data_IF_398753148875
#
_entry.id   IF_398753148875
#
_cell.length_a   1.000
_cell.length_b   1.000
_cell.length_c   1.000
_cell.angle_alpha   90.00
_cell.angle_beta   90.00
_cell.angle_gamma   90.00
#
_symmetry.space_group_name_H-M   'P 1'
#
loop_
_entity.id
_entity.type
_entity.pdbx_description
1 polymer ?
#
# COMPACT_ATOMS: atom_id res chain seq x y z
N UNK A 1 24.31 -16.99 29.26
CA UNK A 1 25.71 -17.95 28.83
C UNK A 1 25.08 -18.34 27.35
N UNK A 2 24.86 -17.50 25.97
CA UNK A 2 24.96 -17.67 25.00
C UNK A 2 25.54 -16.79 23.92
N UNK A 3 26.48 -17.62 23.54
CA UNK A 3 26.99 -16.70 22.13
C UNK A 3 26.34 -16.86 21.16
N UNK A 4 25.79 -15.85 20.02
CA UNK A 4 25.00 -15.44 18.95
C UNK A 4 25.98 -14.48 18.28
N UNK A 5 26.85 -15.22 16.89
CA UNK A 5 27.48 -14.45 16.60
C UNK A 5 26.75 -14.18 15.37
N UNK A 6 26.38 -12.91 15.36
CA UNK A 6 26.17 -12.50 13.48
C UNK A 6 26.96 -12.47 12.95
N UNK A 7 27.23 -13.36 11.40
CA UNK A 7 28.33 -13.55 10.97
C UNK A 7 27.71 -12.60 9.86
N UNK A 8 27.95 -11.51 9.18
CA UNK A 8 27.56 -10.56 8.05
C UNK A 8 28.58 -10.66 7.28
N UNK A 9 29.19 -12.10 6.32
CA UNK A 9 29.28 -11.90 5.43
C UNK A 9 28.71 -12.37 4.13
N UNK A 10 29.10 -11.83 2.90
CA UNK A 10 28.77 -12.64 1.72
C UNK A 10 27.73 -12.68 0.81
N UNK A 11 27.37 -11.47 0.54
CA UNK A 11 26.50 -11.35 -0.43
C UNK A 11 27.14 -10.87 -1.69
N UNK A 12 28.30 -11.54 -2.52
CA UNK A 12 29.15 -11.40 -3.69
C UNK A 12 28.06 -11.25 -4.37
N UNK A 13 27.48 -10.32 -5.65
CA UNK A 13 27.71 -10.11 -6.58
C UNK A 13 28.11 -11.28 -7.44
N UNK A 14 27.46 -12.25 -8.10
CA UNK A 14 27.18 -13.02 -8.91
C UNK A 14 26.08 -13.28 -9.71
N UNK A 15 25.72 -13.50 -10.76
CA UNK A 15 24.68 -14.05 -11.41
C UNK A 15 23.73 -13.11 -12.20
N UNK A 16 24.07 -11.91 -12.73
CA UNK A 16 22.89 -11.52 -14.11
C UNK A 16 24.10 -11.21 -14.95
N UNK A 17 24.22 -12.90 -15.51
CA UNK A 17 24.42 -12.80 -17.49
C UNK A 17 24.05 -13.74 -17.58
N UNK A 18 22.62 -13.62 -18.35
CA UNK A 18 21.94 -14.51 -19.31
C UNK A 18 21.32 -13.22 -20.83
N UNK A 19 22.22 -13.38 -21.62
CA UNK A 19 21.81 -12.77 -22.77
C UNK A 19 20.56 -13.48 -23.55
N UNK A 20 19.39 -12.92 -23.29
CA UNK A 20 18.17 -13.32 -24.41
C UNK A 20 18.44 -12.50 -25.43
N UNK A 21 18.32 -13.87 -26.62
CA UNK A 21 18.65 -13.66 -27.72
C UNK A 21 16.93 -13.33 -28.44
N UNK A 22 17.07 -11.82 -28.16
CA UNK A 22 16.37 -11.49 -29.11
C UNK A 22 16.30 -11.46 -30.77
N UNK A 23 15.47 -12.00 -31.16
CA UNK A 23 15.53 -12.15 -32.87
C UNK A 23 14.90 -11.06 -32.96
N UNK A 24 15.93 -10.46 -33.89
CA UNK A 24 15.23 -9.36 -35.12
C UNK A 24 14.47 -9.63 -35.95
N UNK A 25 13.41 -8.93 -36.40
CA UNK A 25 13.10 -9.27 -37.64
C UNK A 25 13.66 -8.40 -38.53
N UNK A 26 14.55 -9.18 -40.27
CA UNK A 26 15.04 -9.05 -41.08
C UNK A 26 14.25 -7.79 -41.77
N UNK A 27 14.13 -6.16 -41.42
CA UNK A 27 13.59 -5.39 -41.88
C UNK A 27 14.01 -4.66 -43.32
N UNK A 28 14.24 -5.67 -44.08
CA UNK A 28 14.85 -5.20 -45.96
C UNK A 28 13.40 -4.50 -46.86
N UNK A 29 12.66 -3.61 -46.25
CA UNK A 29 11.76 -3.22 -46.97
C UNK A 29 11.27 -2.09 -46.82
N UNK A 30 11.78 -1.41 -45.92
CA UNK A 30 11.69 0.14 -45.22
C UNK A 30 12.28 1.10 -45.98
N UNK A 31 12.90 1.35 -46.99
CA UNK A 31 13.58 2.20 -47.38
C UNK A 31 13.11 3.04 -48.15
N UNK A 32 11.42 3.05 -48.70
CA UNK A 32 10.98 3.81 -49.30
C UNK A 32 9.74 4.92 -48.65
N UNK A 33 9.44 4.67 -46.93
CA UNK A 33 8.49 5.51 -46.81
C UNK A 33 8.86 6.60 -45.62
N UNK A 34 9.97 6.53 -45.61
CA UNK A 34 10.88 8.15 -44.73
C UNK A 34 11.34 9.27 -45.25
N UNK A 35 10.52 8.99 -46.41
CA UNK A 35 10.59 10.84 -46.77
C UNK A 35 9.02 11.61 -46.78
N UNK A 36 8.02 11.24 -46.46
CA UNK A 36 6.95 11.69 -46.03
C UNK A 36 6.30 11.63 -44.49
N UNK A 37 7.22 11.73 -43.80
CA UNK A 37 7.15 11.40 -41.96
C UNK A 37 7.49 12.71 -41.32
N UNK A 38 8.38 13.35 -42.18
CA UNK A 38 9.31 14.82 -41.52
C UNK A 38 8.54 15.60 -41.12
N UNK A 39 7.24 16.23 -41.64
CA UNK A 39 6.40 17.65 -41.55
C UNK A 39 5.37 17.27 -40.39
N UNK A 40 5.28 16.02 -40.02
CA UNK A 40 3.92 16.12 -38.78
C UNK A 40 4.42 15.75 -37.70
N UNK A 41 5.38 15.66 -37.16
CA UNK A 41 5.76 14.91 -35.69
C UNK A 41 6.11 16.29 -35.03
N UNK A 42 6.22 17.82 -35.34
CA UNK A 42 6.63 18.53 -34.54
C UNK A 42 5.60 19.14 -33.50
N UNK A 43 4.50 18.59 -33.95
CA UNK A 43 3.48 19.20 -33.15
C UNK A 43 2.97 18.12 -32.04
N UNK A 44 3.09 17.34 -32.28
CA UNK A 44 2.65 16.16 -31.15
C UNK A 44 3.48 16.37 -30.56
N UNK A 45 4.78 16.51 -29.90
CA UNK A 45 5.33 16.96 -29.13
C UNK A 45 5.53 17.75 -28.00
N UNK A 46 4.58 18.67 -28.29
CA UNK A 46 3.91 20.23 -27.52
C UNK A 46 2.84 19.51 -26.42
N UNK A 47 2.24 19.10 -26.99
CA UNK A 47 0.85 18.19 -25.95
C UNK A 47 1.31 17.61 -24.79
N UNK A 48 2.33 16.88 -24.86
CA UNK A 48 2.62 15.26 -24.14
C UNK A 48 2.79 16.57 -22.37
N UNK A 49 3.15 17.57 -22.55
CA UNK A 49 4.29 18.59 -21.60
C UNK A 49 3.01 18.87 -20.53
N UNK A 50 1.62 19.61 -20.81
CA UNK A 50 0.92 19.93 -20.07
C UNK A 50 0.15 19.34 -19.31
N UNK A 51 0.33 18.20 -19.13
CA UNK A 51 -0.81 17.11 -18.66
C UNK A 51 0.05 16.16 -17.28
N UNK A 52 1.77 16.23 -17.37
CA UNK A 52 2.17 15.20 -16.49
C UNK A 52 1.50 15.68 -14.82
N UNK A 53 0.76 15.05 -14.45
CA UNK A 53 0.74 14.62 -13.02
C UNK A 53 1.88 14.34 -12.28
N UNK A 54 2.14 14.68 -11.01
CA UNK A 54 3.33 14.22 -10.43
C UNK A 54 2.83 12.79 -10.22
N UNK A 55 3.49 11.78 -10.79
CA UNK A 55 3.12 10.22 -10.25
C UNK A 55 4.00 10.60 -9.20
N UNK A 56 3.15 10.29 -8.41
CA UNK A 56 3.04 10.08 -7.47
C UNK A 56 3.11 8.25 -6.33
N UNK A 57 4.46 7.53 -6.68
CA UNK A 57 4.13 6.24 -6.84
C UNK A 57 4.86 6.30 -4.86
N UNK A 58 3.13 6.21 -4.60
CA UNK A 58 3.30 5.52 -3.03
C UNK A 58 3.68 4.15 -3.37
N UNK A 59 4.20 3.66 -2.19
CA UNK A 59 4.78 1.87 -2.00
C UNK A 59 3.43 1.70 -0.94
N UNK A 60 2.61 1.00 -2.16
CA UNK A 60 1.46 -0.28 -1.64
C UNK A 60 2.34 -1.09 -1.23
N UNK A 61 2.03 -1.75 0.39
CA UNK A 61 2.33 -3.75 0.27
C UNK A 61 1.63 -4.49 -0.51
N UNK A 62 2.58 -5.19 -1.03
CA UNK A 62 2.01 -6.50 -1.15
C UNK A 62 1.47 -7.28 -0.76
N UNK A 63 0.69 -7.27 0.39
CA UNK A 63 0.15 -8.15 1.35
C UNK A 63 -0.91 -8.39 1.32
N UNK A 64 -1.47 -9.53 0.47
CA UNK A 64 -2.77 -9.52 0.83
C UNK A 64 -3.31 -9.53 1.85
N UNK A 65 -5.12 -9.72 1.59
CA UNK A 65 -5.73 -9.68 2.74
C UNK A 65 -5.99 -11.37 3.52
N UNK A 66 -5.73 -12.21 2.40
CA UNK A 66 -5.67 -13.82 3.02
C UNK A 66 -4.42 -14.26 3.45
N UNK A 67 -3.33 -13.66 2.77
CA UNK A 67 -1.70 -13.59 3.51
C UNK A 67 -1.97 -13.20 5.38
N UNK A 68 -2.67 -12.03 5.49
CA UNK A 68 -2.62 -11.22 6.68
C UNK A 68 -3.67 -11.68 7.45
N UNK A 69 -4.50 -13.02 7.11
CA UNK A 69 -5.69 -13.59 7.83
C UNK A 69 -4.54 -14.64 8.24
N UNK A 70 -3.94 -15.29 7.52
CA UNK A 70 -3.37 -16.64 7.94
C UNK A 70 -2.12 -16.11 9.16
N UNK A 71 -1.49 -14.78 9.11
CA UNK A 71 -0.76 -14.17 10.13
C UNK A 71 -1.46 -14.32 11.38
N UNK A 72 -2.56 -13.50 11.06
CA UNK A 72 -3.25 -13.29 12.36
C UNK A 72 -4.09 -14.39 12.81
N UNK A 73 -4.08 -15.63 12.41
CA UNK A 73 -4.78 -16.91 12.85
C UNK A 73 -3.68 -17.78 13.56
N UNK A 74 -2.53 -17.49 12.81
CA UNK A 74 -0.87 -18.01 13.26
C UNK A 74 -0.68 -17.46 15.15
N UNK A 75 -0.59 -18.21 16.43
CA UNK A 75 -0.22 -17.80 17.28
C UNK A 75 1.28 -17.27 17.52
N UNK A 76 2.17 -18.11 16.56
CA UNK A 76 3.40 -17.54 16.39
C UNK A 76 3.88 -16.08 15.78
N UNK A 77 2.42 -15.75 15.16
CA UNK A 77 2.66 -14.24 14.01
C UNK A 77 1.50 -13.51 14.76
N UNK A 78 0.89 -13.37 15.94
CA UNK A 78 -0.13 -12.84 16.37
C UNK A 78 0.22 -11.68 16.41
N UNK A 79 1.83 -11.51 16.82
CA UNK A 79 1.81 -10.06 17.26
C UNK A 79 2.21 -9.35 16.07
N UNK A 80 2.57 -10.17 14.98
CA UNK A 80 3.28 -9.32 13.67
C UNK A 80 1.60 -8.49 12.72
N UNK A 81 0.68 -9.75 13.36
CA UNK A 81 -0.49 -8.90 12.64
C UNK A 81 -0.98 -8.22 13.71
N UNK A 82 -0.76 -7.78 14.90
CA UNK A 82 -1.45 -7.17 15.81
C UNK A 82 -0.41 -5.40 15.18
N UNK A 83 0.91 -5.59 15.33
CA UNK A 83 1.46 -4.38 14.61
C UNK A 83 1.16 -4.10 13.54
N UNK A 84 0.44 -4.88 12.68
CA UNK A 84 -0.13 -4.10 11.09
C UNK A 84 -1.06 -3.52 11.23
N UNK A 85 -2.40 -4.39 11.88
CA UNK A 85 -3.30 -3.38 12.55
C UNK A 85 -2.96 -2.38 12.97
N UNK A 86 -2.82 -2.26 14.17
CA UNK A 86 -2.15 -0.99 14.67
C UNK A 86 -1.68 0.11 13.93
N UNK A 87 -0.72 -0.43 13.05
CA UNK A 87 -0.11 0.73 12.40
C UNK A 87 -0.83 0.96 11.40
N UNK A 88 -2.34 0.51 10.61
CA UNK A 88 -2.86 0.84 9.75
C UNK A 88 -3.92 1.87 10.48
N UNK A 89 -4.28 1.54 11.64
CA UNK A 89 -5.01 2.51 12.65
C UNK A 89 -4.35 3.80 13.45
N UNK A 90 -3.14 3.88 13.24
CA UNK A 90 -1.93 5.01 13.17
C UNK A 90 -1.97 6.15 12.52
N UNK A 91 -2.17 5.24 11.00
CA UNK A 91 -1.99 5.79 9.56
C UNK A 91 -3.26 6.42 9.67
N UNK A 92 -4.49 6.15 9.85
CA UNK A 92 -5.35 6.78 9.93
C UNK A 92 -5.75 8.29 10.78
N UNK A 93 -5.24 8.36 11.80
CA UNK A 93 -4.98 9.07 12.92
C UNK A 93 -4.21 10.22 12.13
N UNK A 94 -2.94 10.21 11.71
CA UNK A 94 -2.16 10.68 11.21
C UNK A 94 -2.70 11.25 10.19
N UNK A 95 -3.28 10.88 8.84
CA UNK A 95 -3.64 10.69 8.04
C UNK A 95 -4.46 12.18 8.36
N UNK A 96 -5.68 11.86 9.17
CA UNK A 96 -6.35 13.18 9.84
C UNK A 96 -5.79 14.59 10.29
N UNK A 97 -4.70 14.10 11.08
CA UNK A 97 -3.86 15.26 11.79
C UNK A 97 -3.33 16.00 10.75
N UNK A 98 -2.54 15.07 9.85
CA UNK A 98 -1.71 15.92 8.88
C UNK A 98 -2.32 17.01 7.79
N UNK A 99 -3.90 16.47 7.76
CA UNK A 99 -4.81 17.20 6.68
C UNK A 99 -4.73 18.82 7.46
N UNK A 100 -4.89 18.36 9.11
CA UNK A 100 -4.89 20.14 9.35
C UNK A 100 -3.68 20.53 9.40
N UNK A 101 -2.75 20.07 8.97
CA UNK A 101 -1.54 21.60 8.69
C UNK A 101 -1.46 21.71 7.53
N UNK A 102 -2.40 21.02 6.61
CA UNK A 102 -2.46 21.46 4.98
C UNK A 102 -3.43 22.24 5.22
N UNK A 103 -4.67 22.31 6.01
CA UNK A 103 -5.54 23.50 5.96
C UNK A 103 -6.11 22.52 4.77
N UNK A 104 -6.06 20.96 4.54
CA UNK A 104 -7.18 20.74 3.66
C UNK A 104 -8.22 19.44 4.69
N UNK A 105 -9.16 18.93 3.61
CA UNK A 105 -10.13 18.32 4.78
C UNK A 105 -9.93 16.59 3.72
N UNK A 106 -9.62 15.98 5.39
CA UNK A 106 -9.12 14.41 5.07
C UNK A 106 -10.52 13.73 5.61
N UNK A 107 -11.44 13.01 4.57
CA UNK A 107 -12.34 11.99 4.83
C UNK A 107 -11.34 10.89 6.05
N UNK A 108 -12.63 10.87 7.65
CA UNK A 108 -11.61 9.76 8.10
C UNK A 108 -12.49 8.42 8.19
N UNK A 109 -12.19 6.91 7.55
CA UNK A 109 -12.32 6.05 7.47
C UNK A 109 -12.96 5.51 8.25
N UNK A 110 -13.09 5.47 9.37
CA UNK A 110 -13.54 4.47 10.64
C UNK A 110 -12.78 5.00 11.81
N UNK A 111 -13.30 5.45 13.14
CA UNK A 111 -13.23 5.52 14.54
C UNK A 111 -13.17 4.37 15.21
N UNK A 112 -12.07 3.98 16.29
CA UNK A 112 -11.74 2.67 16.97
C UNK A 112 -12.46 3.29 18.08
N UNK A 113 -12.80 3.03 19.13
CA UNK A 113 -12.92 3.69 20.64
C UNK A 113 -11.75 3.58 21.42
N UNK A 114 -11.26 3.87 21.90
CA UNK A 114 -9.51 3.33 22.89
C UNK A 114 -9.58 2.80 23.76
N UNK A 115 -11.26 2.64 24.30
CA UNK A 115 -12.01 1.11 24.57
C UNK A 115 -11.33 -0.15 24.31
N UNK A 116 -11.29 -0.17 22.79
CA UNK A 116 -11.29 -1.45 21.86
C UNK A 116 -9.40 -1.53 22.20
N UNK A 117 -9.18 -3.00 22.91
CA UNK A 117 -7.26 -3.60 22.68
C UNK A 117 -7.52 -4.10 21.52
N UNK A 118 -6.20 -4.46 20.75
CA UNK A 118 -5.84 -4.52 19.81
C UNK A 118 -6.39 -6.19 19.16
N UNK A 119 -6.59 -7.21 20.44
CA UNK A 119 -6.94 -8.52 20.52
C UNK A 119 -8.31 -8.43 20.01
N UNK A 120 -9.49 -7.65 20.39
CA UNK A 120 -10.69 -7.07 19.89
C UNK A 120 -10.87 -6.57 18.70
N UNK A 121 -10.09 -5.21 18.06
CA UNK A 121 -9.76 -4.87 16.85
C UNK A 121 -9.50 -6.04 15.89
N UNK A 122 -8.53 -7.16 16.14
CA UNK A 122 -8.10 -8.32 15.52
C UNK A 122 -9.43 -9.07 15.12
N UNK A 123 -9.76 -9.60 15.91
CA UNK A 123 -10.78 -10.54 16.15
C UNK A 123 -12.09 -9.86 15.12
N UNK A 124 -12.05 -8.42 15.20
CA UNK A 124 -12.83 -8.04 14.10
C UNK A 124 -12.93 -8.07 12.76
N UNK A 125 -11.30 -7.67 12.02
CA UNK A 125 -11.09 -8.13 11.08
C UNK A 125 -11.09 -9.44 10.46
N UNK A 126 -10.64 -10.19 11.63
CA UNK A 126 -10.64 -12.17 11.31
C UNK A 126 -12.01 -12.07 10.61
N UNK A 127 -13.06 -11.52 11.96
CA UNK A 127 -14.53 -11.62 11.15
C UNK A 127 -15.19 -11.21 10.43
N UNK A 128 -14.74 -10.12 9.64
CA UNK A 128 -14.81 -9.67 8.45
C UNK A 128 -14.61 -10.27 6.84
N UNK A 129 -13.33 -10.66 7.35
CA UNK A 129 -12.51 -11.11 6.29
C UNK A 129 -12.88 -12.69 5.87
N UNK A 130 -13.82 -13.04 7.26
CA UNK A 130 -14.45 -14.65 6.66
C UNK A 130 -15.66 -14.23 6.33
N UNK A 131 -16.13 -13.25 6.19
CA UNK A 131 -17.53 -12.96 5.58
C UNK A 131 -17.49 -12.39 4.18
N UNK A 132 -16.40 -11.76 3.84
CA UNK A 132 -15.76 -11.14 2.69
C UNK A 132 -15.02 -11.54 1.95
N UNK A 133 -14.95 -13.18 0.63
CA UNK A 133 -14.14 -13.58 -0.28
C UNK A 133 -13.44 -12.67 -1.35
N UNK A 134 -14.16 -11.35 -1.28
CA UNK A 134 -13.37 -10.58 -2.32
C UNK A 134 -12.48 -9.92 -1.44
N UNK A 135 -12.01 -9.50 -0.38
CA UNK A 135 -10.81 -9.37 0.24
C UNK A 135 -9.70 -10.06 0.12
N UNK A 136 -10.15 -11.00 -0.14
CA UNK A 136 -8.69 -12.04 -0.03
C UNK A 136 -7.57 -11.90 -0.69
N UNK A 137 -7.79 -11.51 -2.22
CA UNK A 137 -7.01 -10.98 -3.33
C UNK A 137 -7.02 -9.33 -2.92
N UNK A 138 -7.38 -8.97 -2.26
CA UNK A 138 -6.79 -7.02 -2.35
C UNK A 138 -5.71 -6.83 -1.29
N UNK A 139 -5.48 -5.95 -1.29
CA UNK A 139 -4.04 -5.31 -0.47
C UNK A 139 -4.54 -5.35 1.16
N UNK A 140 -4.09 -6.01 2.12
CA UNK A 140 -4.38 -6.61 3.16
C UNK A 140 -4.51 -4.82 3.92
N UNK A 141 -3.99 -3.59 3.61
CA UNK A 141 -4.11 -2.14 4.05
C UNK A 141 -5.82 -2.11 3.48
N UNK A 142 -6.03 -2.15 2.41
CA UNK A 142 -7.41 -1.94 2.21
C UNK A 142 -8.12 -2.64 2.67
N UNK A 143 -8.07 -3.80 2.93
CA UNK A 143 -9.37 -5.01 3.45
C UNK A 143 -9.05 -4.75 5.05
N UNK A 144 -8.26 -4.11 5.91
CA UNK A 144 -8.28 -3.42 7.42
C UNK A 144 -8.88 -2.52 7.36
N UNK A 145 -8.43 -1.58 5.97
CA UNK A 145 -9.44 -0.22 6.08
C UNK A 145 -11.17 -0.49 5.76
N UNK A 146 -11.65 -1.06 5.40
CA UNK A 146 -12.89 -2.21 4.84
C UNK A 146 -13.42 -2.86 5.99
N UNK A 147 -12.92 -3.03 7.12
CA UNK A 147 -13.35 -3.73 8.33
C UNK A 147 -13.52 -3.10 8.99
N UNK A 148 -12.93 -2.27 9.57
CA UNK A 148 -12.48 -1.30 10.59
C UNK A 148 -13.60 -0.06 10.25
N UNK A 149 -14.00 0.44 8.94
CA UNK A 149 -14.93 1.43 8.71
C UNK A 149 -16.51 0.42 8.41
N UNK A 150 -16.55 -0.95 8.25
CA UNK A 150 -17.82 -1.20 8.65
C UNK A 150 -18.19 -1.60 9.78
N UNK A 151 -16.96 -1.54 10.88
CA UNK A 151 -17.59 -2.28 12.34
C UNK A 151 -17.19 -1.04 13.23
N UNK A 152 -16.77 0.22 13.03
CA UNK A 152 -16.30 2.01 13.82
C UNK A 152 -16.54 2.71 12.79
N UNK A 153 -18.05 2.82 12.52
CA UNK A 153 -18.18 3.63 11.82
C UNK A 153 -18.25 5.15 12.53
N UNK A 154 -17.67 6.52 11.43
CA UNK A 154 -17.25 7.66 12.74
C UNK A 154 -18.73 8.05 12.82
N UNK A 155 -19.85 8.31 13.72
CA UNK A 155 -20.59 8.95 14.27
C UNK A 155 -20.50 10.56 14.63
N UNK A 156 -20.56 11.80 13.80
CA UNK A 156 -20.82 12.79 13.55
C UNK A 156 -20.43 13.31 15.58
N UNK A 157 -19.94 13.02 16.48
CA UNK A 157 -20.18 13.32 17.92
C UNK A 157 -18.72 13.05 18.59
N UNK A 158 -18.16 13.57 18.40
CA UNK A 158 -16.78 13.75 19.48
C UNK A 158 -16.86 12.53 20.63
N UNK A 159 -16.20 11.85 20.66
CA UNK A 159 -15.70 11.00 22.03
C UNK A 159 -14.60 10.54 21.93
N UNK A 160 -13.18 11.04 22.95
CA UNK A 160 -12.09 10.60 23.21
C UNK A 160 -10.79 11.29 22.82
N UNK A 161 -10.70 12.67 22.95
CA UNK A 161 -9.32 13.38 23.43
C UNK A 161 -9.36 13.45 24.51
N UNK A 162 -8.48 12.81 25.27
CA UNK A 162 -8.05 13.54 26.32
C UNK A 162 -7.37 14.56 26.32
N UNK A 163 -7.65 15.95 26.92
CA UNK A 163 -6.99 17.24 26.99
C UNK A 163 -5.67 17.23 27.31
N UNK A 164 -5.29 17.60 26.16
CA UNK A 164 -3.77 18.31 26.45
C UNK A 164 -3.51 19.87 26.57
N UNK A 165 -3.96 20.50 27.77
CA UNK A 165 -3.81 21.86 28.50
C UNK A 165 -3.07 21.37 29.15
N UNK A 166 -1.49 21.96 28.31
CA UNK A 166 -0.59 23.51 29.09
C UNK A 166 0.01 23.71 27.93
#
# INVERSE_FOLDING_TARGET
MMDRDINTHDMTARDMNAPSRFSTPSWKGAKRAFKALLGGCALAAAVGLAGAQPAHAQRISHLTGQMLQKICTNQHEVAMCDAYISGVMDGEVWARDFATFEHAPAPVAFCVPVSQNIRTVRNVFLAWISAHPDGNEQQAGKVVYRALHDNFPCSGSASGMPGGAK
#
